data_IF_826494673211
#
_entry.id   IF_826494673211
#
_cell.length_a   1.000
_cell.length_b   1.000
_cell.length_c   1.000
_cell.angle_alpha   90.00
_cell.angle_beta   90.00
_cell.angle_gamma   90.00
#
_symmetry.space_group_name_H-M   'P 1'
#
loop_
_entity.id
_entity.type
_entity.pdbx_description
1 polymer ?
#
# COMPACT_ATOMS: atom_id res chain seq x y z
N UNK A 1 -14.55 -13.20 -51.15
CA UNK A 1 -14.63 -12.08 -50.62
C UNK A 1 -15.71 -11.54 -49.05
N UNK A 2 -16.49 -12.85 -49.03
CA UNK A 2 -17.58 -12.45 -48.22
C UNK A 2 -17.20 -13.33 -46.67
N UNK A 3 -16.35 -14.01 -46.77
CA UNK A 3 -15.95 -15.32 -45.72
C UNK A 3 -14.95 -14.54 -44.82
N UNK A 4 -13.69 -13.46 -45.45
CA UNK A 4 -13.28 -12.51 -44.35
C UNK A 4 -13.52 -11.74 -43.43
N UNK A 5 -14.85 -11.30 -44.25
CA UNK A 5 -15.81 -10.38 -43.37
C UNK A 5 -16.58 -11.13 -41.82
N UNK A 6 -16.84 -12.31 -42.16
CA UNK A 6 -17.59 -12.94 -40.93
C UNK A 6 -16.66 -13.87 -40.30
N UNK A 7 -15.53 -13.61 -40.26
CA UNK A 7 -14.07 -14.22 -39.35
C UNK A 7 -13.81 -13.14 -38.49
N UNK A 8 -14.23 -11.65 -38.89
CA UNK A 8 -13.68 -10.63 -38.09
C UNK A 8 -15.02 -10.31 -37.25
N UNK A 9 -16.19 -10.77 -37.76
CA UNK A 9 -17.46 -10.41 -36.72
C UNK A 9 -17.54 -11.39 -35.28
N UNK A 10 -16.75 -12.00 -35.86
CA UNK A 10 -17.11 -13.60 -35.00
C UNK A 10 -15.63 -13.71 -33.90
N UNK A 11 -14.90 -12.97 -34.01
CA UNK A 11 -13.41 -12.96 -33.03
C UNK A 11 -13.48 -12.68 -31.69
N UNK A 12 -13.40 -13.82 -30.86
CA UNK A 12 -13.68 -13.44 -29.54
C UNK A 12 -12.55 -11.55 -29.24
N UNK A 13 -13.27 -10.98 -29.08
CA UNK A 13 -12.76 -9.86 -28.44
C UNK A 13 -11.49 -9.85 -27.86
N UNK A 14 -10.40 -9.78 -27.58
CA UNK A 14 -9.29 -10.10 -26.78
C UNK A 14 -10.10 -9.61 -25.40
N UNK A 15 -10.45 -10.22 -24.48
CA UNK A 15 -10.40 -9.78 -22.82
C UNK A 15 -9.28 -8.97 -22.69
N UNK A 16 -9.38 -7.74 -22.02
CA UNK A 16 -8.57 -6.67 -21.70
C UNK A 16 -7.29 -7.40 -20.36
N UNK A 17 -6.35 -7.70 -20.93
CA UNK A 17 -4.99 -8.20 -19.56
C UNK A 17 -5.47 -7.78 -18.53
N UNK A 18 -5.89 -8.80 -17.56
CA UNK A 18 -6.42 -7.47 -16.43
C UNK A 18 -4.87 -6.87 -15.56
N UNK A 19 -3.96 -7.43 -16.13
CA UNK A 19 -2.68 -6.65 -15.79
C UNK A 19 -2.13 -5.54 -16.23
N UNK A 20 -3.12 -5.15 -17.15
CA UNK A 20 -2.61 -3.84 -17.95
C UNK A 20 -2.75 -2.26 -16.94
N UNK A 21 -3.88 -2.50 -15.98
CA UNK A 21 -3.83 -1.17 -14.74
C UNK A 21 -2.54 -1.49 -14.03
N UNK A 22 -1.60 -2.14 -13.87
CA UNK A 22 -0.68 -2.47 -12.66
C UNK A 22 0.88 -1.69 -13.42
N UNK A 23 0.62 -2.21 -15.04
CA UNK A 23 1.55 -1.80 -15.94
C UNK A 23 2.49 -0.25 -15.42
N UNK A 24 1.60 0.19 -15.21
CA UNK A 24 2.16 1.89 -15.49
C UNK A 24 3.13 1.88 -14.02
N UNK A 25 2.28 0.88 -12.91
CA UNK A 25 2.73 1.28 -11.54
C UNK A 25 4.33 0.51 -11.14
N UNK A 26 4.48 -0.70 -12.25
CA UNK A 26 5.27 -1.10 -12.06
C UNK A 26 7.01 -0.79 -12.84
N UNK A 27 6.32 0.23 -14.55
CA UNK A 27 7.00 1.47 -15.01
C UNK A 27 7.80 2.36 -14.40
N UNK A 28 6.92 3.13 -13.16
CA UNK A 28 7.18 4.04 -12.44
C UNK A 28 7.93 4.11 -11.41
N UNK A 29 7.87 2.63 -10.99
CA UNK A 29 8.81 2.29 -9.71
C UNK A 29 10.21 2.86 -9.75
N UNK A 30 10.93 3.50 -9.11
CA UNK A 30 12.21 3.76 -9.00
C UNK A 30 12.76 2.16 -8.55
N UNK A 31 14.36 2.17 -9.65
CA UNK A 31 15.15 0.90 -9.43
C UNK A 31 15.68 0.76 -8.36
N UNK A 32 16.07 1.64 -7.57
CA UNK A 32 16.30 1.30 -5.75
C UNK A 32 15.49 0.80 -5.22
N UNK A 33 14.38 0.76 -5.22
CA UNK A 33 13.35 0.31 -4.80
C UNK A 33 12.80 -1.02 -5.26
N UNK A 34 12.75 -1.37 -6.42
CA UNK A 34 12.73 -2.70 -6.81
C UNK A 34 12.82 -4.20 -5.75
N UNK A 35 13.91 -4.07 -5.23
CA UNK A 35 14.19 -5.11 -4.30
C UNK A 35 13.65 -5.66 -3.31
N UNK A 36 12.82 -4.06 -2.98
CA UNK A 36 12.24 -4.02 -1.59
C UNK A 36 10.84 -4.30 -2.17
N UNK A 37 10.12 -3.43 -3.23
CA UNK A 37 8.77 -3.84 -3.36
C UNK A 37 8.57 -5.14 -3.73
N UNK A 38 9.51 -6.07 -4.21
CA UNK A 38 9.61 -7.44 -4.76
C UNK A 38 9.68 -8.50 -3.28
N UNK A 39 10.25 -7.86 -2.49
CA UNK A 39 10.64 -8.52 -1.12
C UNK A 39 8.71 -8.25 -0.12
N UNK A 40 8.35 -7.19 -0.25
CA UNK A 40 6.87 -6.92 -0.02
C UNK A 40 5.85 -7.29 -0.31
N UNK A 41 5.94 -7.69 -1.97
CA UNK A 41 4.71 -8.40 -2.27
C UNK A 41 4.82 -9.97 -1.94
N UNK A 42 5.57 -10.16 -1.61
CA UNK A 42 6.00 -11.83 -1.03
C UNK A 42 5.16 -11.28 0.17
N UNK A 43 5.43 -10.35 1.30
CA UNK A 43 4.98 -10.51 2.58
C UNK A 43 3.55 -9.88 2.52
N UNK A 44 2.82 -9.27 2.21
CA UNK A 44 1.85 -8.41 2.49
C UNK A 44 0.63 -9.79 1.64
N UNK A 45 -0.30 -9.81 2.31
CA UNK A 45 -1.23 -10.19 2.22
C UNK A 45 -2.12 -9.71 1.13
N UNK A 46 -3.36 -10.06 0.47
CA UNK A 46 -4.42 -9.50 -0.13
C UNK A 46 -4.14 -9.52 -1.47
N UNK A 47 -3.20 -9.61 -2.00
CA UNK A 47 -2.42 -9.97 -3.50
C UNK A 47 -2.63 -11.33 -3.96
N UNK A 48 -3.87 -11.32 -4.98
CA UNK A 48 -3.63 -12.74 -5.11
C UNK A 48 -2.49 -13.04 -5.92
N UNK A 49 -2.79 -14.39 -6.36
CA UNK A 49 -1.54 -15.55 -6.48
C UNK A 49 -1.08 -15.19 -8.26
N UNK A 50 -1.90 -14.72 -8.95
CA UNK A 50 -1.43 -14.61 -10.23
C UNK A 50 -1.08 -13.10 -10.64
N UNK A 51 -1.62 -11.95 -10.45
CA UNK A 51 -1.11 -10.80 -9.93
C UNK A 51 0.51 -10.76 -9.37
N UNK A 52 0.17 -12.07 -8.43
CA UNK A 52 1.56 -12.06 -7.53
C UNK A 52 2.67 -12.77 -8.74
N UNK A 53 2.41 -13.44 -9.22
CA UNK A 53 3.12 -14.15 -10.24
C UNK A 53 3.49 -13.41 -11.27
N UNK A 54 3.07 -12.05 -11.75
CA UNK A 54 3.04 -11.26 -12.81
C UNK A 54 3.69 -10.44 -12.17
N UNK A 55 3.81 -9.81 -10.97
CA UNK A 55 4.28 -8.61 -10.46
C UNK A 55 5.91 -9.52 -10.17
N UNK A 56 6.15 -10.53 -9.89
CA UNK A 56 7.34 -11.57 -9.17
C UNK A 56 8.17 -11.49 -11.09
N UNK A 57 7.15 -11.79 -11.77
CA UNK A 57 7.95 -11.83 -13.33
C UNK A 57 8.49 -10.52 -13.76
N UNK A 58 7.84 -8.99 -13.78
CA UNK A 58 8.12 -8.12 -13.82
C UNK A 58 8.77 -7.15 -13.02
N UNK A 59 9.28 -7.32 -11.71
CA UNK A 59 10.14 -6.38 -10.94
C UNK A 59 11.52 -7.35 -11.02
N UNK A 60 11.53 -8.60 -11.33
CA UNK A 60 12.70 -9.37 -11.21
C UNK A 60 13.64 -9.38 -13.06
N UNK A 61 12.71 -8.68 -14.06
CA UNK A 61 13.21 -8.19 -15.23
C UNK A 61 13.82 -7.06 -14.60
N UNK A 62 13.13 -6.56 -13.77
CA UNK A 62 13.89 -4.85 -13.96
C UNK A 62 15.12 -4.53 -13.23
N UNK A 63 15.28 -5.53 -12.31
CA UNK A 63 15.61 -5.46 -11.27
C UNK A 63 16.87 -7.14 -11.37
N UNK A 64 17.51 -7.86 -12.48
CA UNK A 64 17.51 -9.07 -12.31
C UNK A 64 18.83 -9.49 -11.14
N UNK A 65 19.40 -8.84 -10.47
CA UNK A 65 20.87 -8.56 -10.18
C UNK A 65 20.68 -8.69 -8.37
N UNK A 66 19.63 -7.71 -8.26
CA UNK A 66 19.07 -6.66 -6.79
C UNK A 66 18.29 -7.51 -5.98
N UNK A 67 17.43 -8.97 -6.25
CA UNK A 67 16.92 -10.04 -5.42
C UNK A 67 17.72 -10.71 -4.42
N UNK A 68 16.78 -10.48 -2.90
CA UNK A 68 17.41 -11.15 -1.95
C UNK A 68 18.56 -10.41 -0.83
N UNK A 69 18.84 -9.22 -1.02
CA UNK A 69 19.27 -8.37 -0.43
C UNK A 69 19.32 -8.42 1.26
N UNK A 70 20.12 -8.26 2.11
CA UNK A 70 19.71 -7.86 3.16
C UNK A 70 18.62 -6.70 3.83
N UNK A 71 18.82 -5.81 2.94
CA UNK A 71 18.07 -4.74 3.13
C UNK A 71 16.27 -5.04 2.96
N UNK A 72 15.96 -6.04 2.08
CA UNK A 72 14.98 -6.57 1.63
C UNK A 72 14.12 -7.12 2.76
N UNK A 73 14.96 -8.13 3.54
CA UNK A 73 14.69 -8.58 4.51
C UNK A 73 14.43 -7.59 5.61
N UNK A 74 15.10 -6.50 5.99
CA UNK A 74 14.95 -5.58 7.29
C UNK A 74 13.90 -4.93 6.46
N UNK A 75 13.50 -4.92 5.60
CA UNK A 75 12.24 -3.99 4.68
C UNK A 75 10.82 -4.56 5.53
N UNK A 76 11.34 -5.80 5.24
CA UNK A 76 9.83 -7.27 5.52
C UNK A 76 9.99 -7.33 7.23
N UNK A 77 10.53 -6.97 7.68
CA UNK A 77 11.11 -7.19 9.33
C UNK A 77 9.83 -6.32 9.95
N UNK A 78 10.50 -4.60 9.50
CA UNK A 78 10.07 -3.15 9.74
C UNK A 78 8.32 -3.64 9.34
N UNK A 79 8.11 -3.93 8.06
CA UNK A 79 6.96 -3.66 7.68
C UNK A 79 5.62 -4.83 8.84
N UNK A 80 6.12 -5.94 9.15
CA UNK A 80 5.62 -6.94 9.92
C UNK A 80 5.28 -6.30 11.10
N UNK A 81 6.20 -5.75 11.96
CA UNK A 81 6.62 -5.04 13.14
C UNK A 81 5.74 -3.88 13.02
N UNK A 82 5.04 -2.80 11.50
CA UNK A 82 4.31 -2.06 11.84
C UNK A 82 2.93 -2.57 12.11
N UNK A 83 2.56 -3.61 11.16
CA UNK A 83 1.36 -4.13 11.33
C UNK A 83 0.81 -4.70 12.44
N UNK A 84 1.78 -5.37 13.37
CA UNK A 84 1.74 -5.97 14.77
C UNK A 84 1.50 -5.21 15.59
N UNK A 85 2.26 -3.93 15.24
CA UNK A 85 1.68 -2.59 16.30
C UNK A 85 0.73 -2.09 16.69
N UNK A 86 -0.07 -2.06 15.08
CA UNK A 86 -1.04 -1.13 15.26
C UNK A 86 -1.89 -2.10 15.26
N UNK A 87 -2.09 -3.02 15.62
CA UNK A 87 -2.96 -4.39 16.11
C UNK A 87 -2.97 -4.53 17.48
N UNK A 88 -1.70 -4.38 18.20
CA UNK A 88 -1.42 -4.35 19.50
C UNK A 88 -0.98 -3.48 20.45
N UNK A 89 -1.53 -1.89 19.56
CA UNK A 89 -0.38 -0.77 20.54
C UNK A 89 0.42 -0.18 21.04
N UNK A 90 1.60 -1.59 20.75
CA UNK A 90 2.73 -1.58 21.25
C UNK A 90 3.64 -1.05 20.62
N UNK A 91 4.43 -0.06 21.14
CA UNK A 91 5.60 0.70 20.81
C UNK A 91 6.61 -0.28 20.20
N UNK A 92 6.67 -0.77 18.81
CA UNK A 92 7.63 -2.17 18.61
C UNK A 92 9.04 -2.06 18.16
N UNK A 93 9.77 -2.72 18.15
CA UNK A 93 11.44 -2.82 17.62
C UNK A 93 11.43 -2.71 16.16
N UNK A 94 10.50 -1.94 15.22
CA UNK A 94 10.76 -1.32 14.15
C UNK A 94 11.01 -0.31 14.76
N UNK A 95 11.25 0.39 15.38
CA UNK A 95 12.51 1.71 15.40
C UNK A 95 13.99 1.21 15.24
N UNK A 96 14.73 0.39 15.59
CA UNK A 96 15.85 -0.19 15.59
C UNK A 96 16.15 -0.63 13.76
N UNK A 97 14.74 -1.24 13.42
CA UNK A 97 15.11 -1.99 11.97
C UNK A 97 15.07 -0.81 11.11
N UNK A 98 14.31 0.34 11.23
CA UNK A 98 13.89 1.66 10.63
C UNK A 98 15.61 2.60 10.39
N UNK A 99 15.94 2.72 11.97
CA UNK A 99 17.34 3.27 12.18
C UNK A 99 18.83 2.54 11.28
N UNK A 100 18.08 1.24 11.13
CA UNK A 100 19.05 0.16 10.52
C UNK A 100 19.06 0.63 8.58
N UNK A 101 17.72 0.92 8.13
CA UNK A 101 17.92 1.58 7.01
C UNK A 101 17.82 3.27 6.54
N UNK A 102 17.63 4.04 7.45
CA UNK A 102 18.25 5.01 7.78
C UNK A 102 19.74 5.03 7.65
N UNK A 103 20.62 4.20 8.53
CA UNK A 103 21.89 3.97 8.21
C UNK A 103 22.82 3.38 7.53
N UNK A 104 21.58 2.72 6.35
CA UNK A 104 22.47 2.04 5.17
C UNK A 104 21.63 3.14 3.58
N UNK A 105 21.17 4.30 4.38
CA UNK A 105 20.38 4.90 3.02
C UNK A 105 19.41 4.53 1.88
N UNK A 106 18.39 3.89 2.90
CA UNK A 106 17.66 3.30 1.81
C UNK A 106 16.16 3.71 2.31
N UNK A 107 15.88 4.52 2.97
CA UNK A 107 15.28 4.84 3.58
C UNK A 107 13.84 5.39 2.52
N UNK A 108 14.24 5.96 1.67
CA UNK A 108 13.16 6.62 0.60
C UNK A 108 13.07 5.76 -0.45
N UNK A 109 13.57 4.55 -0.65
CA UNK A 109 13.92 3.26 -1.36
C UNK A 109 12.47 2.75 -0.86
N UNK A 110 12.67 2.15 0.35
CA UNK A 110 11.62 1.53 1.29
C UNK A 110 9.94 2.31 1.19
N UNK A 111 10.25 3.50 1.47
CA UNK A 111 9.09 4.08 1.44
C UNK A 111 7.99 4.01 0.07
N UNK A 112 9.16 4.21 -1.22
CA UNK A 112 8.60 4.28 -2.17
C UNK A 112 8.39 2.45 -2.81
N UNK A 113 9.14 1.93 -2.07
CA UNK A 113 8.28 0.69 -2.21
C UNK A 113 7.15 0.19 -1.39
N UNK A 114 6.70 0.81 -0.42
CA UNK A 114 5.36 0.28 0.58
C UNK A 114 4.64 1.40 -0.72
N UNK A 115 4.82 2.88 -0.75
CA UNK A 115 3.59 2.99 -1.88
C UNK A 115 3.54 2.31 -3.07
N UNK A 116 4.48 1.71 -3.56
CA UNK A 116 4.08 0.91 -4.38
C UNK A 116 3.15 -0.22 -4.34
N UNK A 117 3.41 -1.15 -3.31
CA UNK A 117 2.17 -1.71 -2.71
C UNK A 117 0.56 -1.89 -2.53
N UNK A 118 0.98 -0.41 -1.49
CA UNK A 118 -0.21 0.46 -1.33
C UNK A 118 -0.93 0.80 -2.60
N UNK A 119 -0.60 1.35 -3.84
CA UNK A 119 -0.67 1.49 -5.53
C UNK A 119 -1.67 0.30 -5.94
N UNK A 120 -0.27 -0.77 -5.44
CA UNK A 120 -1.23 -1.98 -6.31
C UNK A 120 -2.65 -2.54 -5.61
N UNK A 121 -2.53 -2.22 -4.51
CA UNK A 121 -3.91 -2.50 -3.60
C UNK A 121 -5.09 -1.29 -3.81
N UNK A 122 -4.54 -0.83 -4.24
CA UNK A 122 -5.62 0.47 -4.48
C UNK A 122 -6.30 0.14 -5.93
N UNK A 123 -5.41 -0.44 -6.98
CA UNK A 123 -5.45 -0.68 -8.51
C UNK A 123 -6.81 -2.14 -8.57
N UNK A 124 -6.25 -3.01 -7.75
CA UNK A 124 -7.01 -4.16 -7.14
C UNK A 124 -8.20 -3.81 -6.54
N UNK A 125 -8.78 -3.01 -6.09
CA UNK A 125 -9.80 -2.64 -5.12
C UNK A 125 -10.80 -1.58 -6.68
N UNK A 126 -10.17 -0.71 -7.23
CA UNK A 126 -11.10 -0.35 -8.22
C UNK A 126 -11.47 -1.52 -9.22
N UNK A 127 -10.33 -2.13 -9.66
CA UNK A 127 -11.20 -2.99 -10.12
C UNK A 127 -12.09 -4.23 -10.05
N UNK A 128 -12.57 -4.74 -8.37
CA UNK A 128 -13.32 -5.22 -7.95
C UNK A 128 -14.46 -4.61 -7.96
N UNK A 129 -14.19 -3.03 -7.30
CA UNK A 129 -15.49 -2.37 -6.93
C UNK A 129 -15.17 -1.25 -7.56
N UNK A 130 -15.85 -0.77 -8.97
CA UNK A 130 -15.90 0.22 -9.91
C UNK A 130 -16.30 1.15 -9.05
N UNK A 131 -15.65 2.81 -8.79
CA UNK A 131 -15.95 3.78 -8.23
C UNK A 131 -16.33 3.46 -6.35
N UNK A 132 -15.86 2.22 -6.16
CA UNK A 132 -15.20 2.47 -4.53
C UNK A 132 -14.44 3.02 -4.20
N UNK A 133 -13.95 3.99 -5.01
CA UNK A 133 -12.33 4.71 -4.19
C UNK A 133 -12.73 6.34 -4.77
N UNK A 134 -13.57 6.82 -5.55
CA UNK A 134 -14.20 7.41 -5.64
C UNK A 134 -15.49 8.38 -4.44
N UNK A 135 -16.49 7.15 -4.66
CA UNK A 135 -17.33 6.80 -3.44
C UNK A 135 -16.32 7.12 -1.81
N UNK A 136 -15.48 6.17 -1.58
CA UNK A 136 -14.56 6.43 -0.59
C UNK A 136 -14.05 7.70 -0.18
N UNK A 137 -13.43 8.80 -1.13
CA UNK A 137 -12.72 9.95 -1.27
C UNK A 137 -13.82 10.74 -1.30
N UNK A 138 -15.18 10.55 -1.99
CA UNK A 138 -16.09 11.51 -1.67
C UNK A 138 -16.47 11.18 -0.01
N UNK A 139 -16.53 10.46 0.68
CA UNK A 139 -16.68 10.30 2.16
C UNK A 139 -15.50 10.89 2.75
N UNK A 140 -14.60 10.58 2.71
CA UNK A 140 -13.56 10.68 3.43
C UNK A 140 -13.15 12.80 3.18
N UNK A 141 -13.66 12.90 2.15
CA UNK A 141 -13.99 14.11 2.10
C UNK A 141 -15.06 15.24 2.38
N UNK A 142 -15.92 14.83 2.73
CA UNK A 142 -17.12 15.13 3.46
C UNK A 142 -17.22 14.88 4.81
N UNK A 143 -16.18 14.52 5.26
CA UNK A 143 -15.61 14.14 6.60
C UNK A 143 -14.99 15.31 7.03
N UNK A 144 -15.49 16.27 7.30
CA UNK A 144 -14.71 17.85 7.80
C UNK A 144 -13.63 17.32 9.72
N UNK A 145 -12.45 17.61 9.30
CA UNK A 145 -11.70 17.13 10.85
C UNK A 145 -12.87 17.66 11.75
N UNK A 146 -13.62 16.84 12.86
CA UNK A 146 -13.71 16.77 14.30
C UNK A 146 -13.41 17.33 14.82
N UNK A 147 -13.72 18.53 15.14
CA UNK A 147 -12.66 19.94 15.78
C UNK A 147 -13.18 19.15 17.02
N UNK A 148 -11.54 18.21 17.82
CA UNK A 148 -12.04 18.20 18.53
C UNK A 148 -12.24 19.47 19.88
N UNK A 149 -13.18 20.17 20.18
CA UNK A 149 -13.71 20.93 20.89
C UNK A 149 -13.42 20.12 22.43
N UNK A 150 -12.01 20.25 22.47
CA UNK A 150 -11.92 19.93 24.19
C UNK A 150 -12.86 20.86 24.92
N UNK A 151 -13.68 19.66 25.57
CA UNK A 151 -14.67 20.92 26.75
C UNK A 151 -13.84 20.70 27.88
N UNK A 152 -12.98 21.01 27.71
CA UNK A 152 -12.30 21.46 29.18
C UNK A 152 -13.26 21.59 30.28
N UNK A 153 -12.81 21.09 31.57
CA UNK A 153 -13.63 20.54 32.58
C UNK A 153 -13.86 21.92 33.22
N UNK A 154 -15.01 22.74 33.45
CA UNK A 154 -15.32 23.61 33.94
C UNK A 154 -14.56 23.34 35.45
N UNK A 155 -13.49 24.42 36.18
CA UNK A 155 -12.87 24.46 37.60
C UNK A 155 -14.19 24.56 38.67
N UNK A 156 -13.68 23.56 39.04
CA UNK A 156 -14.41 23.84 40.98
C UNK A 156 -13.92 25.21 41.11
N UNK A 157 -15.09 26.04 41.36
CA UNK A 157 -14.86 27.57 42.36
C UNK A 157 -15.92 26.90 43.25
N UNK A 158 -15.33 26.35 44.58
CA UNK A 158 -15.27 26.26 45.76
C UNK A 158 -16.08 28.21 46.21
N UNK A 159 -17.16 27.65 47.32
CA UNK A 159 -17.84 28.80 47.76
C UNK A 159 -19.36 28.46 48.36
N UNK A 160 -19.76 27.62 49.55
CA UNK A 160 -20.92 27.83 50.57
C UNK A 160 -19.92 26.94 51.96
N UNK A 161 -19.68 28.00 52.62
CA UNK A 161 -18.88 27.44 54.01
C UNK A 161 -20.51 26.81 55.09
N UNK A 162 -20.20 26.13 56.45
CA UNK A 162 -20.86 25.30 57.24
C UNK A 162 -22.22 26.57 57.84
N UNK A 163 -22.96 26.30 58.21
CA UNK A 163 -23.59 26.82 59.39
C UNK A 163 -23.53 25.87 60.56
N UNK A 164 -23.56 26.87 61.81
CA UNK A 164 -23.18 26.94 63.04
C UNK A 164 -24.31 26.18 63.93
#
# INVERSE_FOLDING_TARGET
MLQSLRARLFAPRPEPDPHTAYQPLVDGLQLAAVPLAHALVHAVDGINDDLRRWLDRRLSLRAPTALGQPASRAVVTVWHALQDGEASGLQLSAEGDWTLLHAIGRDAAALEAMHFVLRVHVVTVQQWLPGAVDAARTLASSMVPGTDVATSPAAARSGVAPPR
#
